data_IF_938305698304
#
_entry.id   IF_938305698304
#
_cell.length_a   1.000
_cell.length_b   1.000
_cell.length_c   1.000
_cell.angle_alpha   90.00
_cell.angle_beta   90.00
_cell.angle_gamma   90.00
#
_symmetry.space_group_name_H-M   'P 1'
#
loop_
_entity.id
_entity.type
_entity.pdbx_description
1 polymer ?
#
# COMPACT_ATOMS: atom_id res chain seq x y z
N UNK A 1 9.43 22.19 20.03
CA UNK A 1 9.92 21.30 19.25
C UNK A 1 10.91 21.87 17.71
N UNK A 2 11.92 21.76 17.87
CA UNK A 2 12.70 22.48 16.03
C UNK A 2 12.02 21.94 15.15
N UNK A 3 11.37 23.18 14.15
CA UNK A 3 10.56 22.90 12.74
C UNK A 3 10.92 21.40 12.60
N UNK A 4 12.38 20.84 12.43
CA UNK A 4 12.70 19.47 12.02
C UNK A 4 11.64 18.67 12.26
N UNK A 5 11.16 18.36 13.55
CA UNK A 5 10.56 17.03 13.92
C UNK A 5 9.08 17.01 13.74
N UNK A 6 8.37 18.44 13.67
CA UNK A 6 7.27 18.60 13.28
C UNK A 6 6.67 17.71 12.51
N UNK A 7 7.08 17.57 11.03
CA UNK A 7 6.61 16.58 10.44
C UNK A 7 6.53 15.35 10.87
N UNK A 8 8.01 14.51 10.75
CA UNK A 8 7.57 13.46 11.56
C UNK A 8 6.86 12.83 12.91
N UNK A 9 6.53 14.13 13.48
CA UNK A 9 6.08 13.91 14.91
C UNK A 9 4.19 14.07 14.81
N UNK A 10 3.76 14.34 13.31
CA UNK A 10 2.41 14.54 13.11
C UNK A 10 2.04 13.61 12.28
N UNK A 11 2.96 12.67 11.54
CA UNK A 11 2.94 11.96 10.44
C UNK A 11 2.88 10.64 11.38
N UNK A 12 3.40 10.82 12.58
CA UNK A 12 3.33 9.35 13.57
C UNK A 12 2.10 9.77 14.52
N UNK A 13 1.95 10.96 14.86
CA UNK A 13 0.42 11.21 15.65
C UNK A 13 -0.68 10.83 15.31
N UNK A 14 -0.79 10.99 13.18
CA UNK A 14 -2.09 10.35 12.86
C UNK A 14 -1.77 8.98 12.77
N UNK A 15 -0.58 8.06 12.28
CA UNK A 15 -0.21 6.78 12.47
C UNK A 15 -0.95 5.94 14.06
N UNK A 16 -0.22 6.82 15.15
CA UNK A 16 -0.84 5.92 16.52
C UNK A 16 -2.30 6.77 16.86
N UNK A 17 -2.99 7.36 16.12
CA UNK A 17 -4.61 7.65 15.79
C UNK A 17 -5.15 6.52 15.08
N UNK A 18 -4.58 6.45 14.08
CA UNK A 18 -4.95 5.06 12.98
C UNK A 18 -4.55 3.91 14.10
N UNK A 19 -3.62 3.62 14.48
CA UNK A 19 -3.33 2.13 14.44
C UNK A 19 -3.30 1.73 16.16
N UNK A 20 -3.65 2.53 16.88
CA UNK A 20 -4.09 2.73 18.37
C UNK A 20 -4.34 1.31 19.29
N UNK A 21 -5.21 0.49 18.88
CA UNK A 21 -5.53 -0.70 19.32
C UNK A 21 -4.40 -1.70 19.11
N UNK A 22 -3.97 -1.43 18.17
CA UNK A 22 -2.61 -2.47 17.85
C UNK A 22 -1.49 -2.44 18.69
N UNK A 23 -1.16 -1.47 19.14
CA UNK A 23 -0.32 -1.30 20.23
C UNK A 23 -0.77 -2.22 21.57
N UNK A 24 -1.62 -2.59 21.67
CA UNK A 24 -1.99 -3.80 22.90
C UNK A 24 -1.38 -5.35 22.26
N UNK A 25 -1.24 -6.00 23.48
CA UNK A 25 -0.60 -7.46 22.94
C UNK A 25 -1.77 -7.97 22.03
N UNK A 26 -1.20 -9.26 21.40
CA UNK A 26 -1.56 -10.68 20.45
C UNK A 26 -0.97 -10.06 18.86
N UNK A 27 -1.63 -11.12 17.92
CA UNK A 27 -1.39 -10.44 16.50
C UNK A 27 -2.92 -10.38 16.31
N UNK A 28 -2.18 -9.47 14.50
CA UNK A 28 -3.41 -9.25 13.61
C UNK A 28 -3.94 -10.45 12.49
N UNK A 29 -4.81 -10.37 12.72
CA UNK A 29 -5.45 -11.68 11.77
C UNK A 29 -6.94 -10.91 11.36
N UNK A 30 -6.43 -10.42 10.27
CA UNK A 30 -7.97 -9.81 9.42
C UNK A 30 -7.75 -10.23 8.07
N UNK A 31 -8.77 -11.28 7.28
CA UNK A 31 -8.42 -11.42 5.86
C UNK A 31 -6.90 -11.83 5.85
N UNK A 32 -6.52 -11.05 4.94
CA UNK A 32 -4.88 -11.46 4.36
C UNK A 32 -3.81 -11.18 5.40
N UNK A 33 -4.18 -10.32 6.57
CA UNK A 33 -3.36 -9.92 7.64
C UNK A 33 -3.63 -10.89 8.44
N UNK A 34 -2.57 -12.17 8.74
CA UNK A 34 -2.30 -13.42 9.43
C UNK A 34 -0.79 -13.13 9.85
N UNK A 35 -0.23 -12.76 10.96
CA UNK A 35 0.72 -12.52 11.98
C UNK A 35 0.93 -13.68 12.95
N UNK A 36 1.73 -14.85 12.89
CA UNK A 36 2.25 -15.97 13.54
C UNK A 36 3.44 -15.45 14.41
N UNK A 37 3.26 -15.73 15.89
CA UNK A 37 4.65 -15.66 16.74
C UNK A 37 5.67 -16.15 15.82
N UNK A 38 6.26 -17.05 15.03
CA UNK A 38 6.43 -17.70 14.30
C UNK A 38 6.55 -18.09 13.11
N UNK A 39 7.14 -17.53 12.39
CA UNK A 39 6.79 -17.98 10.57
C UNK A 39 7.69 -18.76 10.16
N UNK A 40 7.36 -19.84 9.65
CA UNK A 40 8.90 -20.73 8.68
C UNK A 40 8.55 -20.70 7.29
N UNK A 41 9.03 -20.74 6.50
CA UNK A 41 9.22 -20.92 4.83
C UNK A 41 9.10 -22.40 4.39
N UNK A 42 8.61 -23.45 4.58
CA UNK A 42 8.23 -24.82 3.69
C UNK A 42 8.98 -25.02 2.58
N UNK A 43 9.52 -25.84 1.84
CA UNK A 43 9.22 -26.07 0.22
C UNK A 43 8.23 -25.21 -0.88
N UNK A 44 7.54 -25.95 -0.22
CA UNK A 44 6.01 -25.20 -0.74
C UNK A 44 5.66 -23.59 -0.86
N UNK A 45 5.73 -22.77 0.19
CA UNK A 45 5.93 -21.76 0.47
C UNK A 45 7.31 -20.76 -0.65
N UNK A 46 8.35 -21.59 -0.88
CA UNK A 46 9.36 -21.19 -2.32
C UNK A 46 8.92 -21.79 -3.58
N UNK A 47 7.72 -22.07 -3.62
CA UNK A 47 7.22 -22.32 -4.79
C UNK A 47 7.66 -24.27 -5.78
N UNK A 48 8.45 -24.46 -4.59
CA UNK A 48 9.20 -25.88 -4.77
C UNK A 48 8.26 -27.04 -4.86
N UNK A 49 6.93 -27.31 -4.18
CA UNK A 49 6.50 -27.82 -3.97
C UNK A 49 5.07 -27.66 -5.01
N UNK A 50 4.89 -27.85 -6.15
CA UNK A 50 4.08 -27.77 -6.66
C UNK A 50 2.27 -26.64 -6.69
N UNK A 51 2.85 -25.32 -5.88
CA UNK A 51 1.89 -24.74 -5.34
C UNK A 51 3.02 -23.33 -5.84
N UNK A 52 2.03 -22.61 -6.38
CA UNK A 52 2.29 -20.76 -6.52
C UNK A 52 3.14 -20.50 -5.20
N UNK A 53 4.29 -19.61 -5.44
CA UNK A 53 4.79 -19.48 -4.55
C UNK A 53 4.60 -18.62 -3.79
N UNK A 54 3.89 -18.58 -2.29
CA UNK A 54 2.90 -17.52 -1.56
C UNK A 54 4.00 -16.68 -1.31
N UNK A 55 3.78 -14.96 -1.46
CA UNK A 55 4.57 -14.00 -1.33
C UNK A 55 5.55 -13.87 -0.79
N UNK A 56 6.70 -14.84 -1.78
CA UNK A 56 7.89 -14.23 -1.57
C UNK A 56 8.40 -12.99 -2.84
N UNK A 57 9.10 -11.71 -1.76
CA UNK A 57 10.16 -12.05 -0.42
C UNK A 57 9.22 -11.65 1.21
N UNK A 58 8.09 -11.28 0.99
CA UNK A 58 7.21 -10.77 2.42
C UNK A 58 7.70 -12.05 3.27
N UNK A 59 7.14 -13.27 2.53
CA UNK A 59 6.54 -14.07 3.78
C UNK A 59 8.47 -15.20 3.79
N UNK A 60 9.31 -14.73 2.68
CA UNK A 60 10.55 -14.68 3.43
C UNK A 60 11.18 -13.89 4.66
N UNK A 61 10.77 -12.56 4.51
CA UNK A 61 11.54 -11.59 5.51
C UNK A 61 10.94 -11.69 6.67
N UNK A 62 9.82 -12.28 6.69
CA UNK A 62 8.78 -12.91 8.02
C UNK A 62 9.61 -13.65 8.99
N UNK A 63 9.43 -14.57 7.88
CA UNK A 63 10.17 -15.87 8.59
C UNK A 63 11.60 -15.60 8.76
N UNK A 64 12.36 -14.99 8.23
CA UNK A 64 14.26 -14.70 8.80
C UNK A 64 13.77 -13.79 9.89
N UNK A 65 13.50 -12.54 9.97
CA UNK A 65 12.83 -11.74 11.32
C UNK A 65 12.59 -12.33 12.37
N UNK A 66 11.47 -13.48 12.15
CA UNK A 66 10.88 -14.31 13.54
C UNK A 66 11.63 -15.02 13.85
N UNK A 67 12.66 -15.02 14.10
CA UNK A 67 13.81 -16.07 14.96
C UNK A 67 14.71 -15.36 15.70
N UNK A 68 14.17 -13.94 15.77
CA UNK A 68 14.69 -13.17 16.81
C UNK A 68 14.11 -12.46 17.40
N UNK A 69 12.46 -12.14 16.74
CA UNK A 69 11.56 -11.16 17.11
C UNK A 69 10.04 -11.83 17.33
N UNK A 70 8.99 -11.69 17.57
CA UNK A 70 7.34 -12.07 17.52
C UNK A 70 6.95 -11.76 16.56
N UNK A 71 6.67 -12.56 15.34
CA UNK A 71 6.04 -12.40 14.30
C UNK A 71 5.23 -11.36 13.85
N UNK A 72 4.19 -10.95 14.83
CA UNK A 72 3.17 -10.20 15.52
C UNK A 72 3.35 -9.23 15.73
N UNK A 73 4.52 -8.64 16.81
CA UNK A 73 5.27 -7.56 16.73
C UNK A 73 5.79 -6.86 15.19
N UNK A 74 6.20 -8.06 14.78
CA UNK A 74 7.23 -7.50 12.99
C UNK A 74 6.10 -6.87 12.38
N UNK A 75 4.91 -8.04 12.09
CA UNK A 75 4.00 -7.09 11.09
C UNK A 75 3.08 -5.89 11.71
N UNK A 76 3.09 -5.77 13.29
CA UNK A 76 2.42 -4.66 13.79
C UNK A 76 3.64 -3.33 13.36
N UNK A 77 4.94 -3.62 13.26
CA UNK A 77 5.76 -2.42 13.02
C UNK A 77 5.60 -2.12 11.96
N UNK A 78 5.87 -2.90 10.92
CA UNK A 78 5.76 -2.98 9.80
C UNK A 78 4.79 -2.38 8.91
N UNK A 79 3.34 -2.31 9.53
CA UNK A 79 2.11 -1.55 9.14
C UNK A 79 2.24 -0.25 9.74
N UNK A 80 2.61 -0.27 11.06
CA UNK A 80 2.89 1.74 11.37
C UNK A 80 3.96 2.02 10.92
N UNK A 81 5.29 1.77 10.99
CA UNK A 81 6.02 2.28 9.36
C UNK A 81 5.67 2.54 8.59
N UNK A 82 5.09 1.54 7.61
CA UNK A 82 4.07 2.24 6.70
C UNK A 82 3.25 3.68 6.41
N UNK A 83 2.54 3.82 7.24
CA UNK A 83 2.13 5.05 7.59
C UNK A 83 2.38 6.09 7.97
N UNK A 84 3.88 5.86 8.67
CA UNK A 84 4.80 7.15 8.97
C UNK A 84 5.65 7.33 8.12
N UNK A 85 6.18 6.18 7.37
CA UNK A 85 6.93 6.68 6.16
C UNK A 85 6.26 7.22 4.85
N UNK A 86 5.05 6.78 4.83
CA UNK A 86 3.99 7.14 3.55
C UNK A 86 3.48 9.00 4.38
N UNK A 87 3.32 9.15 5.20
CA UNK A 87 3.01 10.31 5.90
C UNK A 87 4.33 11.57 5.95
N UNK A 88 5.63 11.24 6.53
CA UNK A 88 6.60 11.81 6.61
C UNK A 88 7.52 11.92 5.23
N UNK A 89 6.73 11.08 4.27
CA UNK A 89 7.83 11.26 2.83
C UNK A 89 6.94 12.14 2.17
N UNK A 90 5.39 11.69 2.04
CA UNK A 90 4.95 13.04 1.48
C UNK A 90 4.92 14.33 2.12
N UNK A 91 4.92 14.58 3.38
CA UNK A 91 5.49 16.17 3.77
C UNK A 91 6.62 16.33 3.50
N UNK A 92 7.94 15.41 2.99
CA UNK A 92 8.98 15.75 2.78
C UNK A 92 9.00 16.13 0.87
N UNK A 93 8.27 15.42 0.48
CA UNK A 93 8.11 15.51 -1.02
C UNK A 93 7.42 16.94 -1.50
N UNK A 94 6.13 17.38 -0.43
CA UNK A 94 5.65 18.63 -0.59
C UNK A 94 6.87 19.35 -0.14
N UNK A 95 7.30 19.43 0.92
CA UNK A 95 9.03 20.36 1.03
C UNK A 95 10.17 20.71 0.03
N UNK A 96 10.13 19.54 -0.75
CA UNK A 96 10.72 19.68 -1.85
C UNK A 96 10.64 20.26 -3.21
N UNK A 97 9.20 20.23 -3.28
CA UNK A 97 8.22 20.62 -4.59
C UNK A 97 8.16 21.86 -4.37
N UNK A 98 7.15 21.77 -3.02
CA UNK A 98 6.85 24.03 -2.92
C UNK A 98 7.11 23.74 -1.28
N UNK A 99 8.42 24.47 -1.23
CA UNK A 99 9.07 25.03 -0.43
C UNK A 99 7.96 26.32 0.16
N UNK A 100 7.16 26.81 -0.64
CA UNK A 100 6.55 28.22 -0.02
C UNK A 100 5.32 27.53 0.64
N UNK A 101 4.98 26.55 0.48
CA UNK A 101 3.83 26.59 1.26
C UNK A 101 4.28 26.08 2.56
N UNK A 102 5.89 25.92 2.97
CA UNK A 102 6.07 25.94 4.36
C UNK A 102 5.75 24.76 5.32
N UNK A 103 5.67 24.86 6.31
CA UNK A 103 5.21 23.51 7.74
C UNK A 103 3.78 23.78 7.06
N UNK A 104 2.47 24.22 7.04
CA UNK A 104 1.29 23.88 6.83
C UNK A 104 1.02 23.23 5.54
N UNK A 105 1.86 23.46 4.47
CA UNK A 105 1.46 22.62 3.12
C UNK A 105 2.23 21.06 3.54
N UNK A 106 2.93 20.89 4.27
CA UNK A 106 3.65 19.79 4.52
C UNK A 106 2.60 18.94 5.48
N UNK A 107 1.89 19.72 6.42
CA UNK A 107 0.59 19.13 7.22
C UNK A 107 -0.46 18.43 6.68
N UNK A 108 -1.00 19.17 5.65
CA UNK A 108 -1.49 19.17 4.88
C UNK A 108 -1.83 17.68 3.71
N UNK A 109 -0.66 17.17 3.40
CA UNK A 109 0.48 16.85 2.40
C UNK A 109 0.38 15.27 3.62
N UNK A 110 0.95 14.73 4.79
CA UNK A 110 1.18 14.00 5.45
C UNK A 110 -0.71 13.78 5.88
N UNK A 111 -1.41 14.72 6.43
CA UNK A 111 -3.09 14.39 6.11
C UNK A 111 -3.59 13.40 4.97
N UNK A 112 -3.37 13.97 3.96
CA UNK A 112 -3.74 13.41 2.95
C UNK A 112 -3.07 11.84 2.35
N UNK A 113 -1.73 11.76 2.97
CA UNK A 113 -1.26 10.69 2.51
C UNK A 113 -1.61 9.49 3.54
N UNK A 114 -1.90 10.00 4.78
CA UNK A 114 -2.47 8.38 5.62
C UNK A 114 -3.88 8.29 6.50
N UNK A 115 -4.31 10.09 6.03
CA UNK A 115 -5.83 10.02 6.36
C UNK A 115 -6.79 9.88 5.40
N UNK A 116 -7.14 8.82 4.15
CA UNK A 116 -7.78 8.43 3.04
C UNK A 116 -8.38 7.35 2.73
N UNK A 117 -9.77 7.12 2.32
CA UNK A 117 -10.10 5.88 1.89
C UNK A 117 -9.33 4.74 1.58
N UNK A 118 -8.60 5.03 0.57
CA UNK A 118 -7.09 4.10 0.02
C UNK A 118 -6.67 3.05 1.54
N UNK A 119 -6.13 3.69 2.46
CA UNK A 119 -5.25 3.49 3.58
C UNK A 119 -6.56 2.50 4.32
N UNK A 120 -7.56 3.48 4.73
CA UNK A 120 -8.40 2.42 5.76
C UNK A 120 -9.11 0.92 5.10
N UNK A 121 -9.03 1.18 3.76
CA UNK A 121 -9.55 -0.20 2.91
C UNK A 121 -8.55 -1.09 2.81
N UNK A 122 -7.35 -0.73 2.59
CA UNK A 122 -5.93 -1.82 2.32
C UNK A 122 -5.77 -2.25 3.87
N UNK A 123 -5.95 -1.55 5.31
CA UNK A 123 -5.95 -1.77 6.42
C UNK A 123 -7.00 -3.21 7.11
N UNK A 124 -8.19 -2.53 6.54
CA UNK A 124 -9.42 -3.59 6.59
C UNK A 124 -9.03 -4.76 5.98
N UNK A 125 -8.58 -4.53 4.54
CA UNK A 125 -8.15 -5.91 3.26
C UNK A 125 -6.72 -6.84 4.14
N UNK A 126 -6.24 -6.28 4.87
CA UNK A 126 -5.14 -6.82 5.44
C UNK A 126 -3.71 -6.37 5.00
N UNK A 127 -3.85 -5.87 3.65
CA UNK A 127 -2.98 -5.72 2.90
C UNK A 127 -1.57 -4.37 3.14
N UNK A 128 -1.09 -5.61 4.53
CA UNK A 128 0.00 -3.87 5.23
C UNK A 128 1.14 -4.50 4.80
N UNK A 129 1.18 -5.05 3.31
CA UNK A 129 3.01 -5.17 2.78
C UNK A 129 2.61 -4.61 1.12
N UNK A 130 1.07 -4.10 0.85
CA UNK A 130 0.92 -3.06 0.31
C UNK A 130 1.34 -1.98 0.55
N UNK A 131 0.37 -1.49 1.89
CA UNK A 131 0.73 -0.43 2.32
C UNK A 131 2.01 -0.12 2.58
N UNK A 132 2.92 -0.47 3.04
CA UNK A 132 4.45 -0.27 2.81
C UNK A 132 4.94 -0.08 1.64
N UNK A 133 4.87 -0.59 0.21
CA UNK A 133 4.84 -0.67 -0.81
C UNK A 133 4.02 1.32 -1.42
N UNK A 134 2.96 1.48 -0.92
CA UNK A 134 2.48 3.00 -0.96
C UNK A 134 3.16 4.18 0.19
N UNK A 135 3.86 3.43 1.03
CA UNK A 135 4.15 4.69 1.64
C UNK A 135 6.13 5.15 1.65
N UNK A 136 6.32 3.81 0.45
CA UNK A 136 7.71 3.99 0.29
C UNK A 136 7.11 5.17 -1.47
N UNK A 137 6.19 5.44 -1.81
CA UNK A 137 6.02 6.10 -3.19
C UNK A 137 6.52 7.45 -3.23
N UNK A 138 6.29 8.32 -1.90
CA UNK A 138 6.89 9.77 -1.90
C UNK A 138 7.99 9.87 -2.20
N UNK A 139 8.86 8.87 -1.41
CA UNK A 139 10.41 8.47 -1.16
C UNK A 139 10.98 8.64 -2.12
N UNK A 140 10.38 7.78 -2.92
CA UNK A 140 10.89 7.26 -4.46
C UNK A 140 10.54 8.66 -5.39
N UNK A 141 9.63 8.82 -5.39
CA UNK A 141 9.76 10.45 -6.09
C UNK A 141 10.71 11.71 -5.47
N UNK A 142 10.71 11.82 -4.26
CA UNK A 142 11.57 12.58 -3.52
C UNK A 142 13.18 12.56 -3.80
N UNK A 143 13.13 11.37 -4.02
CA UNK A 143 15.00 10.58 -4.74
C UNK A 143 15.40 11.12 -5.98
N UNK A 144 14.10 10.47 -7.07
CA UNK A 144 14.44 10.76 -8.60
C UNK A 144 14.39 12.00 -8.57
N UNK A 145 13.56 12.91 -8.42
CA UNK A 145 13.37 14.46 -8.28
C UNK A 145 14.20 15.15 -8.08
N UNK A 146 15.33 14.32 -6.69
CA UNK A 146 16.33 15.36 -6.43
C UNK A 146 17.36 14.91 -7.27
N UNK A 147 17.74 14.13 -7.68
CA UNK A 147 18.57 13.24 -8.85
C UNK A 147 18.87 13.91 -9.66
N UNK A 148 17.82 14.39 -10.21
CA UNK A 148 16.82 15.33 -11.35
C UNK A 148 17.47 16.72 -11.76
N UNK A 149 17.29 17.39 -10.49
CA UNK A 149 17.63 18.67 -10.06
C UNK A 149 18.82 19.21 -10.43
N UNK A 150 20.07 18.62 -10.16
CA UNK A 150 21.39 19.39 -9.96
C UNK A 150 21.81 19.25 -8.89
N UNK A 151 22.82 20.19 -9.45
CA UNK A 151 24.25 20.42 -8.11
C UNK A 151 23.50 21.42 -7.02
N UNK A 152 21.98 21.85 -6.96
CA UNK A 152 21.48 22.60 -5.83
C UNK A 152 21.22 21.87 -4.46
N UNK A 153 21.47 20.28 -4.86
CA UNK A 153 21.29 19.79 -3.06
C UNK A 153 22.37 19.53 -2.66
N UNK A 154 22.27 20.10 -0.96
CA UNK A 154 23.47 20.05 -0.16
C UNK A 154 23.61 18.58 0.05
N UNK A 155 23.03 17.42 -0.32
CA UNK A 155 23.29 15.92 -0.17
C UNK A 155 23.72 15.32 -1.32
N UNK A 156 24.89 14.68 -0.66
CA UNK A 156 25.52 13.53 -1.79
C UNK A 156 24.46 12.49 -2.83
N UNK A 157 24.96 12.81 -3.97
CA UNK A 157 24.50 12.10 -4.81
C UNK A 157 24.03 10.45 -4.07
N UNK A 158 24.81 9.78 -3.64
CA UNK A 158 25.00 8.93 -2.97
C UNK A 158 24.12 8.10 -2.52
N UNK A 159 23.34 9.11 -1.88
CA UNK A 159 22.59 9.12 -0.64
C UNK A 159 21.04 9.27 -1.30
N UNK A 160 21.05 9.70 -2.55
CA UNK A 160 19.62 9.64 -2.72
C UNK A 160 19.58 8.27 -4.09
N UNK A 161 20.58 8.14 -4.24
CA UNK A 161 20.71 6.81 -4.94
C UNK A 161 20.22 5.39 -4.28
N UNK A 162 20.74 5.52 -2.84
CA UNK A 162 20.92 4.69 -1.89
C UNK A 162 19.35 4.53 -1.22
N UNK A 163 18.57 5.85 -1.10
CA UNK A 163 17.14 6.05 -0.48
C UNK A 163 16.76 5.25 -1.77
N UNK A 164 16.50 5.57 -3.25
CA UNK A 164 15.96 4.71 -4.38
C UNK A 164 16.02 3.28 -4.18
N UNK A 165 16.99 2.98 -3.85
CA UNK A 165 17.43 1.31 -3.83
C UNK A 165 16.70 1.22 -2.90
N UNK A 166 16.56 1.17 -1.37
CA UNK A 166 16.13 1.13 -0.45
C UNK A 166 14.60 1.51 -0.26
N UNK A 167 13.78 2.26 -0.73
CA UNK A 167 12.18 2.34 -0.87
C UNK A 167 12.31 1.64 -1.65
N UNK A 168 13.02 1.35 -3.35
CA UNK A 168 12.09 0.70 -3.82
C UNK A 168 12.22 -0.95 -3.41
N UNK A 169 13.43 -1.12 -3.01
CA UNK A 169 13.45 -2.59 -2.75
C UNK A 169 12.30 -3.55 -1.02
N UNK A 170 11.94 -1.85 -0.31
CA UNK A 170 11.07 -2.06 0.92
C UNK A 170 9.91 -2.34 0.22
N UNK A 171 9.53 -1.42 -1.44
CA UNK A 171 7.79 -1.64 -1.84
C UNK A 171 7.98 -2.95 -2.64
N UNK A 172 9.27 -3.65 -3.30
CA UNK A 172 9.50 -4.57 -3.50
C UNK A 172 9.33 -5.92 -2.43
N UNK A 173 8.41 -5.97 -1.27
CA UNK A 173 8.04 -7.00 -0.79
C UNK A 173 6.64 -7.42 -1.26
N UNK A 174 6.52 -6.74 -2.24
CA UNK A 174 4.73 -7.29 -3.00
C UNK A 174 5.34 -6.88 -4.29
N UNK A 175 5.17 -7.52 -5.75
CA UNK A 175 4.84 -7.62 -6.75
C UNK A 175 4.48 -6.83 -7.14
N UNK A 176 3.25 -5.73 -6.82
CA UNK A 176 2.23 -4.56 -6.27
C UNK A 176 3.60 -3.88 -6.22
N UNK A 177 3.80 -3.57 -4.96
CA UNK A 177 4.74 -2.42 -4.78
C UNK A 177 5.39 -1.86 -5.68
N UNK A 178 6.55 -3.23 -6.51
CA UNK A 178 7.90 -3.01 -6.72
C UNK A 178 7.27 -2.21 -7.67
N UNK A 179 6.39 -2.67 -8.73
CA UNK A 179 5.43 -1.93 -9.88
C UNK A 179 4.92 -0.58 -9.43
N UNK A 180 4.40 -0.11 -8.28
CA UNK A 180 4.33 1.06 -8.20
C UNK A 180 5.28 1.86 -8.12
N UNK A 181 6.34 1.73 -7.45
CA UNK A 181 7.29 2.39 -7.24
C UNK A 181 8.41 2.43 -8.28
N UNK A 182 8.18 1.79 -9.51
CA UNK A 182 8.93 1.88 -10.26
C UNK A 182 8.19 2.64 -11.32
N UNK A 183 6.80 2.62 -11.48
CA UNK A 183 5.96 3.45 -12.36
C UNK A 183 6.01 5.17 -11.71
N UNK A 184 6.17 5.45 -10.54
CA UNK A 184 6.50 6.57 -9.96
C UNK A 184 7.96 7.27 -10.01
N UNK A 185 9.23 6.32 -9.85
CA UNK A 185 10.50 6.72 -10.37
C UNK A 185 10.41 6.53 -12.07
N UNK A 186 10.10 6.04 -13.14
CA UNK A 186 9.91 6.39 -14.10
C UNK A 186 8.98 7.71 -14.47
N UNK A 187 7.97 8.00 -13.93
CA UNK A 187 6.97 9.58 -14.07
C UNK A 187 8.07 10.39 -14.03
N UNK A 188 8.89 10.44 -12.55
CA UNK A 188 9.72 11.52 -11.94
C UNK A 188 10.80 11.74 -12.92
N UNK A 189 11.53 10.60 -14.11
CA UNK A 189 12.19 11.17 -14.98
C UNK A 189 11.99 12.02 -15.49
N UNK A 190 10.50 12.03 -16.40
CA UNK A 190 10.29 13.14 -16.83
C UNK A 190 10.46 14.83 -16.41
N UNK A 191 10.96 14.89 -15.34
CA UNK A 191 10.72 15.92 -14.67
C UNK A 191 11.97 16.72 -14.89
N UNK A 192 12.15 18.31 -15.66
CA UNK A 192 13.21 18.91 -16.34
C UNK A 192 14.21 19.30 -14.86
N UNK A 193 15.01 18.98 -15.22
CA UNK A 193 16.74 19.43 -14.44
C UNK A 193 17.72 18.79 -14.95
N UNK A 194 19.06 19.59 -14.71
CA UNK A 194 20.32 19.54 -15.01
C UNK A 194 21.60 18.34 -14.32
N UNK A 195 20.48 17.82 -13.37
CA UNK A 195 21.19 16.48 -12.63
C UNK A 195 20.93 15.27 -14.13
N UNK A 196 20.90 14.09 -13.31
CA UNK A 196 21.33 12.87 -13.95
C UNK A 196 20.45 13.15 -15.40
N UNK A 197 20.68 12.46 -16.67
CA UNK A 197 20.21 12.54 -17.61
C UNK A 197 19.19 11.68 -17.80
N UNK A 198 17.85 12.21 -18.36
CA UNK A 198 16.67 11.17 -18.26
C UNK A 198 17.22 9.09 -18.60
N UNK A 199 18.11 9.05 -20.05
CA UNK A 199 18.24 7.76 -20.22
C UNK A 199 19.64 7.42 -18.98
N UNK A 200 20.31 8.15 -18.67
CA UNK A 200 21.08 7.28 -17.28
C UNK A 200 20.14 6.91 -16.27
N UNK A 201 19.00 7.81 -15.79
CA UNK A 201 18.47 7.32 -14.84
C UNK A 201 17.28 6.62 -15.13
N UNK A 202 16.83 6.31 -16.19
CA UNK A 202 16.10 5.47 -16.48
C UNK A 202 16.29 3.75 -16.40
N UNK A 203 17.83 3.87 -17.20
CA UNK A 203 18.46 2.60 -16.96
C UNK A 203 19.21 2.18 -15.72
N UNK A 204 19.48 3.28 -14.48
CA UNK A 204 19.66 2.55 -13.48
C UNK A 204 18.31 2.38 -12.75
N UNK A 205 17.18 2.77 -12.72
CA UNK A 205 15.46 2.54 -12.36
C UNK A 205 15.37 1.07 -13.05
N UNK A 206 15.95 1.02 -14.33
CA UNK A 206 15.61 -0.34 -15.03
C UNK A 206 16.74 -1.30 -13.96
N UNK A 207 18.04 -1.47 -13.82
CA UNK A 207 18.76 -2.04 -12.99
C UNK A 207 18.42 -2.29 -11.69
N UNK A 208 17.66 -1.19 -10.87
CA UNK A 208 17.27 -0.91 -9.20
C UNK A 208 15.84 -2.29 -9.29
N UNK A 209 15.07 -2.32 -10.75
CA UNK A 209 13.99 -2.35 -10.72
C UNK A 209 14.41 -4.27 -11.12
N UNK A 210 14.98 -4.64 -11.75
CA UNK A 210 15.21 -5.93 -12.08
C UNK A 210 16.21 -6.76 -10.53
N UNK A 211 17.08 -5.76 -9.84
CA UNK A 211 17.42 -6.43 -8.68
C UNK A 211 16.24 -6.80 -7.38
N UNK A 212 15.56 -5.60 -7.57
CA UNK A 212 14.80 -5.44 -6.42
C UNK A 212 13.38 -6.81 -6.69
N UNK A 213 13.33 -6.72 -8.07
CA UNK A 213 12.01 -7.77 -8.84
C UNK A 213 12.55 -9.11 -8.59
N UNK A 214 13.75 -9.14 -8.69
CA UNK A 214 14.70 -10.86 -8.94
C UNK A 214 14.49 -12.03 -7.66
N UNK A 215 13.68 -11.53 -6.59
CA UNK A 215 12.83 -12.89 -6.35
C UNK A 215 11.82 -13.27 -6.24
N UNK A 216 10.98 -12.15 -7.04
CA UNK A 216 9.48 -12.58 -7.61
C UNK A 216 10.10 -13.52 -9.37
N UNK A 217 10.81 -12.65 -10.04
CA UNK A 217 11.23 -13.18 -10.96
C UNK A 217 11.80 -14.60 -11.47
N UNK A 218 12.66 -14.75 -10.01
CA UNK A 218 13.01 -16.03 -10.02
C UNK A 218 11.96 -16.83 -9.60
N UNK A 219 10.98 -16.78 -8.57
CA UNK A 219 9.98 -17.40 -7.87
C UNK A 219 8.90 -17.37 -9.12
N UNK A 220 8.94 -16.82 -10.28
CA UNK A 220 7.71 -16.61 -11.64
C UNK A 220 8.20 -18.23 -12.09
N UNK A 221 10.02 -17.73 -12.47
CA UNK A 221 10.86 -18.61 -13.67
C UNK A 221 10.47 -19.94 -13.24
N UNK A 222 11.01 -20.27 -11.57
CA UNK A 222 11.20 -21.50 -11.36
C UNK A 222 9.94 -22.45 -10.74
N UNK A 223 8.57 -21.66 -10.48
CA UNK A 223 6.99 -22.32 -10.23
C UNK A 223 6.59 -22.89 -11.29
N UNK A 224 5.76 -24.15 -10.96
CA UNK A 224 5.38 -24.56 -12.18
C UNK A 224 3.98 -24.62 -12.65
N UNK A 225 3.52 -24.08 -13.85
CA UNK A 225 2.40 -23.94 -14.22
C UNK A 225 1.64 -24.52 -14.01
N UNK A 226 0.70 -24.62 -12.66
CA UNK A 226 -0.49 -25.01 -12.23
C UNK A 226 -1.74 -23.89 -11.92
N UNK A 227 -2.65 -23.86 -13.14
CA UNK A 227 -3.54 -24.65 -13.44
C UNK A 227 -5.40 -24.26 -13.14
N UNK A 228 -5.36 -22.84 -13.47
CA UNK A 228 -7.03 -22.62 -13.58
C UNK A 228 -6.70 -21.23 -14.37
N UNK A 229 -8.08 -21.23 -15.24
CA UNK A 229 -8.08 -19.88 -15.92
C UNK A 229 -8.25 -18.82 -15.46
N UNK A 230 -7.25 -18.15 -14.54
CA UNK A 230 -7.10 -16.62 -14.16
C UNK A 230 -8.42 -15.62 -14.20
N UNK A 231 -9.22 -16.19 -15.92
CA UNK A 231 -10.18 -14.92 -16.25
C UNK A 231 -11.41 -15.07 -15.79
N UNK A 232 -11.70 -16.26 -15.12
CA UNK A 232 -12.95 -16.33 -14.47
C UNK A 232 -13.29 -15.89 -13.31
N UNK A 233 -12.30 -15.33 -12.64
CA UNK A 233 -12.42 -14.47 -11.33
C UNK A 233 -11.93 -13.16 -11.58
N UNK A 234 -11.52 -12.21 -12.32
CA UNK A 234 -11.67 -10.90 -12.96
C UNK A 234 -12.86 -9.99 -12.71
N UNK A 235 -14.22 -10.20 -12.54
CA UNK A 235 -15.49 -9.39 -12.24
C UNK A 235 -15.36 -9.54 -10.91
N UNK A 236 -15.18 -10.13 -9.81
CA UNK A 236 -15.48 -9.93 -8.72
C UNK A 236 -14.32 -8.39 -7.90
N UNK A 237 -13.20 -8.75 -8.18
CA UNK A 237 -12.07 -7.80 -8.45
C UNK A 237 -12.10 -6.57 -8.93
N UNK A 238 -12.79 -6.60 -9.76
CA UNK A 238 -13.60 -4.98 -10.00
C UNK A 238 -13.73 -3.53 -9.78
N UNK A 239 -13.13 -2.46 -9.73
CA UNK A 239 -13.63 -1.26 -8.48
C UNK A 239 -14.70 -1.18 -8.13
N UNK A 240 -15.02 -1.23 -6.95
CA UNK A 240 -16.75 -1.20 -6.83
C UNK A 240 -17.18 0.25 -6.88
N UNK A 241 -18.42 0.64 -6.82
CA UNK A 241 -18.88 2.04 -6.46
C UNK A 241 -19.83 1.91 -5.25
N UNK A 242 -19.31 3.42 -4.59
CA UNK A 242 -19.77 3.45 -3.11
C UNK A 242 -20.99 4.68 -3.63
N UNK A 243 -21.96 4.34 -2.61
CA UNK A 243 -23.00 5.13 -2.61
C UNK A 243 -23.47 6.92 -3.16
N UNK A 244 -23.78 7.22 -4.05
CA UNK A 244 -24.18 8.46 -4.63
C UNK A 244 -22.41 8.65 -5.75
N UNK A 245 -21.52 8.24 -5.68
CA UNK A 245 -19.53 8.08 -6.45
C UNK A 245 -19.95 7.48 -7.84
N UNK A 246 -20.14 6.67 -7.74
CA UNK A 246 -20.12 5.61 -9.16
C UNK A 246 -18.54 5.25 -9.08
N UNK A 247 -18.15 4.36 -10.16
CA UNK A 247 -16.95 3.72 -9.31
C UNK A 247 -15.68 5.00 -9.93
N UNK A 248 -16.08 6.05 -10.86
CA UNK A 248 -15.07 7.08 -10.98
C UNK A 248 -14.88 8.02 -9.84
N UNK A 249 -16.44 8.28 -8.91
CA UNK A 249 -15.64 9.12 -8.09
C UNK A 249 -15.51 8.35 -6.49
N UNK A 250 -15.43 6.88 -6.53
CA UNK A 250 -15.26 6.14 -5.63
C UNK A 250 -13.19 5.98 -5.81
N UNK A 251 -12.84 5.72 -7.37
CA UNK A 251 -11.43 5.70 -7.11
C UNK A 251 -10.81 6.96 -6.73
N UNK A 252 -11.90 8.25 -7.18
CA UNK A 252 -11.14 9.78 -7.43
C UNK A 252 -11.06 9.98 -5.94
N UNK A 253 -12.39 9.81 -5.03
CA UNK A 253 -11.83 9.59 -3.52
C UNK A 253 -10.62 8.88 -2.82
N UNK A 254 -10.04 7.93 -3.48
CA UNK A 254 -9.22 6.97 -3.01
C UNK A 254 -9.57 5.68 -2.40
N UNK A 255 -10.92 5.72 -2.94
CA UNK A 255 -11.90 4.32 -2.25
C UNK A 255 -12.27 3.33 -3.45
N UNK A 256 -13.34 2.34 -3.05
CA UNK A 256 -13.86 1.86 -3.84
C UNK A 256 -12.97 0.47 -4.39
N UNK A 257 -12.73 -0.32 -2.93
CA UNK A 257 -11.93 -1.55 -3.30
C UNK A 257 -13.12 -2.69 -3.08
N UNK A 258 -13.00 -3.50 -4.20
CA UNK A 258 -14.22 -4.55 -4.61
C UNK A 258 -14.35 -5.49 -3.49
N UNK A 259 -13.82 -5.68 -2.23
CA UNK A 259 -14.20 -6.49 -1.14
C UNK A 259 -15.14 -5.37 -0.36
N UNK A 260 -16.92 -5.53 -0.40
CA UNK A 260 -17.48 -4.56 0.38
C UNK A 260 -17.42 -4.41 1.61
N UNK A 261 -16.90 -5.88 2.11
CA UNK A 261 -16.50 -6.23 3.75
C UNK A 261 -15.50 -5.12 4.32
N UNK A 262 -14.33 -4.94 3.77
CA UNK A 262 -13.20 -4.26 4.06
C UNK A 262 -13.74 -2.82 3.86
N UNK A 263 -14.62 -2.15 3.51
CA UNK A 263 -15.04 -0.43 3.46
C UNK A 263 -15.55 -0.34 4.90
N UNK A 264 -14.80 1.02 5.34
CA UNK A 264 -15.23 1.84 6.79
C UNK A 264 -17.05 2.13 6.60
N UNK A 265 -17.87 1.89 7.66
CA UNK A 265 -18.71 2.46 7.82
C UNK A 265 -19.29 3.67 7.07
N UNK A 266 -18.73 4.74 7.54
CA UNK A 266 -19.13 5.99 6.45
C UNK A 266 -18.74 5.92 5.06
N UNK A 267 -18.21 4.96 4.65
CA UNK A 267 -18.15 4.88 3.51
C UNK A 267 -18.90 3.97 2.48
N UNK A 268 -20.37 3.58 3.59
CA UNK A 268 -21.40 2.47 2.70
C UNK A 268 -22.48 3.60 3.04
N UNK A 269 -22.58 4.70 3.17
CA UNK A 269 -23.49 5.54 3.20
C UNK A 269 -23.23 7.12 2.45
N UNK A 270 -24.38 7.83 2.02
CA UNK A 270 -24.30 9.40 1.49
C UNK A 270 -22.90 9.84 2.31
N UNK A 271 -22.41 9.86 3.67
CA UNK A 271 -21.29 10.37 3.73
C UNK A 271 -20.35 10.34 3.05
N UNK A 272 -19.95 9.36 2.16
CA UNK A 272 -19.20 8.98 1.32
C UNK A 272 -18.38 9.97 0.61
N UNK A 273 -19.96 10.48 -0.15
CA UNK A 273 -20.44 11.78 -1.14
C UNK A 273 -19.63 13.10 -0.73
N UNK A 274 -19.51 13.34 0.58
CA UNK A 274 -19.65 14.52 1.47
C UNK A 274 -18.04 14.36 2.01
N UNK A 275 -17.78 13.49 1.87
CA UNK A 275 -16.22 12.88 2.27
C UNK A 275 -15.23 13.10 0.91
N UNK A 276 -15.59 12.51 0.06
CA UNK A 276 -14.81 12.50 -1.29
C UNK A 276 -15.07 13.98 -1.74
N UNK A 277 -16.60 14.67 -1.68
CA UNK A 277 -16.12 16.71 -2.45
C UNK A 277 -15.22 16.93 -1.45
N UNK A 278 -15.22 17.04 -0.33
CA UNK A 278 -13.96 17.62 0.65
C UNK A 278 -12.44 17.17 0.75
N UNK A 279 -12.41 15.60 0.16
CA UNK A 279 -10.85 15.34 -0.18
C UNK A 279 -10.51 15.81 -1.40
N UNK A 280 -11.51 15.87 -2.74
CA UNK A 280 -11.24 16.45 -3.90
C UNK A 280 -11.01 17.86 -4.00
N UNK A 281 -12.22 18.56 -3.12
CA UNK A 281 -11.65 20.26 -3.34
C UNK A 281 -10.75 20.67 -2.67
N UNK A 282 -10.12 19.77 -1.59
CA UNK A 282 -8.43 20.37 -1.10
C UNK A 282 -7.23 19.46 -2.30
N UNK A 283 -7.52 18.65 -3.20
CA UNK A 283 -6.41 18.18 -4.37
C UNK A 283 -6.51 19.39 -5.03
N UNK A 284 -8.16 19.78 -5.36
CA UNK A 284 -8.41 20.65 -7.11
C UNK A 284 -7.69 22.11 -6.31
N UNK A 285 -8.09 22.30 -5.39
CA UNK A 285 -7.49 23.53 -4.99
C UNK A 285 -5.64 24.24 -5.35
N UNK A 286 -5.29 23.14 -5.10
CA UNK A 286 -3.83 23.25 -5.25
C UNK A 286 -3.55 23.07 -6.62
N UNK A 287 -4.23 22.02 -7.85
CA UNK A 287 -3.61 22.30 -8.95
C UNK A 287 -3.19 23.09 -9.44
N UNK A 288 -3.95 24.29 -9.60
CA UNK A 288 -3.39 25.94 -10.26
C UNK A 288 -1.82 26.16 -9.71
N UNK A 289 -1.24 25.76 -8.37
CA UNK A 289 -0.16 25.48 -7.96
C UNK A 289 1.06 25.04 -8.74
N UNK A 290 0.40 23.52 -8.87
CA UNK A 290 1.32 22.21 -9.52
C UNK A 290 1.46 22.56 -11.24
N UNK A 291 0.16 22.71 -11.66
CA UNK A 291 0.53 22.70 -13.38
C UNK A 291 1.37 24.33 -13.61
N UNK A 292 1.63 25.06 -12.89
CA UNK A 292 2.52 26.17 -13.14
C UNK A 292 4.05 25.84 -12.80
N UNK A 293 4.58 24.76 -12.13
CA UNK A 293 5.81 23.87 -11.44
C UNK A 293 5.98 22.34 -12.61
N UNK A 294 6.76 22.99 -13.74
CA UNK A 294 6.95 21.41 -14.52
C UNK A 294 7.45 20.40 -14.17
N UNK A 295 8.41 20.70 -12.93
CA UNK A 295 8.32 19.19 -11.58
C UNK A 295 7.33 18.34 -11.25
N UNK A 296 6.26 19.29 -11.04
CA UNK A 296 4.75 18.40 -10.54
C UNK A 296 4.39 17.57 -11.49
N UNK A 297 4.26 18.24 -12.44
CA UNK A 297 3.28 17.58 -13.52
C UNK A 297 3.60 16.25 -13.93
N UNK A 298 4.23 15.89 -14.30
CA UNK A 298 4.28 14.06 -14.46
C UNK A 298 3.57 13.52 -13.51
N UNK A 299 3.51 13.65 -11.84
CA UNK A 299 2.90 13.63 -10.98
C UNK A 299 1.20 13.70 -11.00
N UNK A 300 1.61 14.77 -10.95
CA UNK A 300 -0.47 14.95 -11.69
C UNK A 300 -0.77 14.41 -12.47
N UNK A 301 -0.44 14.30 -13.89
CA UNK A 301 -0.70 13.28 -14.55
C UNK A 301 -0.87 12.02 -14.25
N UNK A 302 0.17 11.28 -13.60
CA UNK A 302 0.33 10.05 -12.86
C UNK A 302 -1.35 9.77 -12.12
N UNK A 303 -1.82 11.08 -11.15
CA UNK A 303 -2.93 11.25 -10.70
C UNK A 303 -4.04 10.59 -11.42
N UNK A 304 -3.95 11.26 -12.49
CA UNK A 304 -4.98 11.34 -13.28
C UNK A 304 -5.41 10.09 -13.49
N UNK A 305 -4.10 9.36 -14.36
CA UNK A 305 -4.11 8.82 -15.52
C UNK A 305 -4.50 6.94 -14.18
N UNK A 306 -4.18 7.05 -13.03
CA UNK A 306 -4.15 6.02 -11.63
C UNK A 306 -5.83 5.81 -11.35
N UNK A 307 -6.40 7.47 -11.81
CA UNK A 307 -7.79 6.89 -11.71
C UNK A 307 -8.63 6.32 -12.67
N UNK A 308 -8.58 7.40 -13.82
CA UNK A 308 -9.49 6.89 -14.80
C UNK A 308 -8.46 5.85 -15.75
N UNK A 309 -7.78 5.25 -15.40
CA UNK A 309 -7.57 3.78 -16.14
C UNK A 309 -7.69 2.70 -15.29
N UNK A 310 -8.20 2.43 -14.03
CA UNK A 310 -8.84 1.58 -13.03
C UNK A 310 -10.75 1.60 -13.29
N UNK A 311 -10.78 2.98 -13.35
CA UNK A 311 -12.40 3.55 -13.50
C UNK A 311 -12.98 2.55 -14.86
N UNK A 312 -11.76 3.11 -16.18
CA UNK A 312 -12.23 2.26 -17.62
C UNK A 312 -12.52 0.76 -17.34
N UNK A 313 -11.16 0.24 -16.64
CA UNK A 313 -10.74 -1.13 -16.38
C UNK A 313 -12.07 -1.65 -16.07
N UNK A 314 -12.73 -1.15 -15.02
CA UNK A 314 -14.15 -1.45 -14.50
C UNK A 314 -15.25 -1.44 -14.66
N UNK A 315 -14.83 -1.13 -16.16
CA UNK A 315 -16.41 -0.76 -17.24
C UNK A 315 -16.64 -2.32 -18.06
N UNK A 316 -17.82 -2.85 -18.52
CA UNK A 316 -17.91 -4.04 -19.04
C UNK A 316 -16.66 -4.22 -20.36
N UNK A 317 -16.53 -3.64 -21.26
CA UNK A 317 -15.50 -3.46 -22.35
C UNK A 317 -13.91 -3.58 -21.73
N UNK A 318 -13.48 -2.62 -20.70
CA UNK A 318 -12.65 -2.65 -19.91
C UNK A 318 -12.31 -4.11 -19.22
N UNK A 319 -12.88 -4.84 -18.41
CA UNK A 319 -13.24 -5.96 -17.81
C UNK A 319 -12.85 -6.98 -19.25
N UNK A 320 -13.35 -7.02 -20.26
CA UNK A 320 -13.24 -8.20 -21.61
C UNK A 320 -12.18 -7.50 -22.04
N UNK A 321 -11.09 -6.52 -22.09
CA UNK A 321 -9.70 -6.36 -22.40
C UNK A 321 -9.15 -6.98 -21.79
N UNK A 322 -9.25 -6.88 -20.12
CA UNK A 322 -8.53 -6.77 -18.92
C UNK A 322 -8.60 -8.72 -19.51
N UNK A 323 -9.71 -9.34 -19.20
CA UNK A 323 -9.86 -10.92 -19.79
C UNK A 323 -8.91 -11.23 -20.78
N UNK A 324 -8.91 -10.57 -22.05
CA UNK A 324 -8.03 -11.07 -23.30
C UNK A 324 -6.56 -11.09 -22.93
N UNK A 325 -6.25 -9.87 -22.20
CA UNK A 325 -4.74 -9.30 -21.77
C UNK A 325 -4.28 -10.60 -20.98
N UNK A 326 -5.31 -11.26 -19.90
CA UNK A 326 -4.48 -12.09 -18.64
C UNK A 326 -4.94 -13.60 -19.24
N UNK A 327 -5.66 -13.95 -20.39
CA UNK A 327 -5.48 -15.08 -21.13
C UNK A 327 -4.71 -14.74 -22.18
N UNK A 328 -3.93 -14.35 -22.08
CA UNK A 328 -2.86 -14.06 -23.03
C UNK A 328 -1.36 -14.05 -22.30
N UNK A 329 -1.70 -13.19 -21.55
CA UNK A 329 -0.63 -13.40 -20.38
C UNK A 329 -1.00 -13.38 -19.15
N UNK A 330 -1.09 -14.58 -18.35
CA UNK A 330 -1.36 -14.64 -16.86
C UNK A 330 -0.32 -14.02 -15.91
N UNK A 331 0.34 -13.60 -16.01
CA UNK A 331 1.10 -12.78 -14.97
C UNK A 331 0.92 -11.66 -15.27
N UNK A 332 -0.15 -11.00 -16.05
CA UNK A 332 -0.77 -10.14 -15.99
C UNK A 332 -2.37 -10.09 -15.65
N UNK A 333 -2.82 -11.67 -14.27
CA UNK A 333 -3.60 -11.07 -13.51
C UNK A 333 -3.40 -10.41 -12.41
N UNK A 334 -2.31 -9.77 -12.14
CA UNK A 334 -2.03 -8.68 -11.17
C UNK A 334 -2.54 -7.68 -11.38
N UNK A 335 -3.27 -6.96 -12.71
CA UNK A 335 -3.51 -6.21 -12.95
C UNK A 335 -5.17 -5.87 -12.22
N UNK A 336 -5.81 -7.26 -12.33
CA UNK A 336 -7.57 -7.50 -11.65
C UNK A 336 -7.82 -6.79 -10.43
N UNK A 337 -6.63 -6.19 -9.19
CA UNK A 337 -7.27 -5.63 -8.35
C UNK A 337 -7.16 -4.06 -8.78
N UNK A 338 -8.03 -3.47 -9.45
CA UNK A 338 -8.02 -2.25 -10.08
C UNK A 338 -7.22 -0.90 -9.43
N UNK A 339 -8.15 -1.09 -8.37
CA UNK A 339 -8.16 0.10 -6.69
C UNK A 339 -6.80 -0.27 -6.19
N UNK A 340 -5.83 -1.29 -6.67
CA UNK A 340 -4.56 -1.08 -6.19
C UNK A 340 -3.42 -0.26 -6.54
N UNK A 341 -4.02 0.16 -7.83
CA UNK A 341 -2.88 0.90 -8.94
C UNK A 341 -3.42 2.56 -8.63
N UNK A 342 -4.58 2.87 -7.93
CA UNK A 342 -5.21 4.14 -7.23
C UNK A 342 -3.64 4.77 -6.34
N UNK A 343 -3.15 4.06 -5.59
CA UNK A 343 -2.24 4.24 -4.97
C UNK A 343 -1.25 5.39 -5.82
N UNK A 344 -1.11 4.85 -7.15
CA UNK A 344 -0.17 6.00 -7.79
C UNK A 344 -0.87 7.74 -7.45
N UNK A 345 -1.44 7.48 -7.43
CA UNK A 345 -2.64 8.97 -7.53
C UNK A 345 -1.93 9.73 -5.95
N UNK A 346 -1.50 9.45 -5.11
CA UNK A 346 -1.46 9.71 -3.70
C UNK A 346 0.33 10.57 -3.69
N UNK A 347 1.20 10.36 -3.74
CA UNK A 347 2.42 11.59 -4.12
C UNK A 347 1.51 13.10 -5.26
N UNK A 348 1.23 13.05 -6.02
CA UNK A 348 0.73 14.07 -6.62
C UNK A 348 -0.93 14.76 -5.86
N UNK A 349 -1.55 13.68 -5.11
CA UNK A 349 -2.57 14.27 -4.45
C UNK A 349 -1.97 15.36 -3.09
N UNK A 350 -1.04 14.59 -2.45
CA UNK A 350 -0.23 15.23 -1.63
C UNK A 350 0.54 16.31 -1.72
N UNK A 351 1.07 16.22 -2.83
CA UNK A 351 1.47 17.69 -3.64
C UNK A 351 0.44 18.58 -3.66
N UNK A 352 -0.87 18.21 -4.37
CA UNK A 352 -2.04 19.24 -4.60
C UNK A 352 -2.20 19.52 -3.15
N UNK A 353 -2.85 18.83 -2.31
CA UNK A 353 -2.66 19.79 -0.93
C UNK A 353 -2.36 20.39 0.12
N UNK A 354 -1.05 20.46 -0.31
CA UNK A 354 0.52 21.45 -0.28
C UNK A 354 0.25 22.21 -0.75
N UNK A 355 -0.35 22.54 -1.86
CA UNK A 355 -0.30 23.42 -3.27
C UNK A 355 -1.72 24.53 -2.96
N UNK A 356 -2.66 23.79 -2.39
CA UNK A 356 -4.25 24.57 -1.71
C UNK A 356 -4.13 25.74 -0.50
N UNK A 357 -2.62 25.03 0.04
CA UNK A 357 -2.46 26.51 1.04
C UNK A 357 -1.36 27.68 0.51
N UNK A 358 -0.66 27.74 -1.02
CA UNK A 358 -0.65 28.60 -1.63
C UNK A 358 -2.06 29.26 -2.30
N UNK A 359 -2.84 28.24 -3.08
CA UNK A 359 -4.19 28.70 -3.26
C UNK A 359 -5.34 29.59 -1.95
N UNK A 360 -4.96 28.97 -1.21
CA UNK A 360 -6.32 29.75 -0.16
C UNK A 360 -5.79 30.42 1.00
N UNK A 361 -4.67 30.57 0.79
CA UNK A 361 -4.52 31.66 2.24
C UNK A 361 -3.08 32.22 2.06
N UNK A 362 -3.15 33.42 1.06
CA UNK A 362 -2.08 34.54 0.73
C UNK A 362 -1.56 34.90 2.50
N UNK A 363 -2.69 34.93 3.35
CA UNK A 363 -2.50 35.72 4.99
C UNK A 363 -2.57 35.21 6.35
N UNK A 364 -3.37 33.53 5.83
CA UNK A 364 -3.13 32.56 6.96
C UNK A 364 -3.16 31.59 6.81
N UNK A 365 -1.66 31.24 6.12
CA UNK A 365 -1.50 30.09 6.25
C UNK A 365 -2.20 28.62 6.95
N UNK A 366 -1.89 28.97 8.39
CA UNK A 366 -1.76 27.80 9.48
C UNK A 366 -3.36 27.54 9.69
N UNK A 367 -4.08 28.48 9.38
CA UNK A 367 -5.86 28.34 9.37
C UNK A 367 -6.47 27.55 8.27
N UNK A 368 -5.98 27.54 7.18
CA UNK A 368 -6.13 27.14 6.07
C UNK A 368 -5.77 25.63 5.90
N UNK A 369 -4.49 25.45 6.24
CA UNK A 369 -4.15 24.04 6.98
C UNK A 369 -4.45 23.38 7.61
N UNK A 370 -5.25 24.35 8.92
CA UNK A 370 -5.84 23.64 9.99
C UNK A 370 -6.97 23.12 9.78
N UNK A 371 -8.03 23.88 8.31
CA UNK A 371 -9.41 23.71 8.46
C UNK A 371 -9.40 22.66 7.05
N UNK A 372 -8.15 22.79 6.16
CA UNK A 372 -7.64 21.63 5.38
C UNK A 372 -7.44 19.87 5.85
N UNK A 373 -6.94 20.26 6.96
CA UNK A 373 -6.51 19.16 7.87
C UNK A 373 -8.01 18.20 8.46
N UNK A 374 -8.52 19.10 8.97
CA UNK A 374 -9.76 19.04 10.09
C UNK A 374 -11.02 18.01 8.76
N UNK A 375 -11.25 19.11 7.29
CA UNK A 375 -11.63 18.69 6.63
C UNK A 375 -11.60 17.36 6.09
N UNK A 376 -10.55 16.96 6.03
CA UNK A 376 -9.67 15.33 5.43
C UNK A 376 -10.06 14.35 6.55
N UNK A 377 -10.10 14.93 7.60
CA UNK A 377 -10.15 13.82 9.09
C UNK A 377 -11.32 13.23 9.43
N UNK A 378 -12.26 14.54 8.84
CA UNK A 378 -14.09 14.55 9.37
C UNK A 378 -14.51 13.78 8.04
N UNK A 379 -13.87 13.97 6.90
CA UNK A 379 -14.28 13.20 5.83
C UNK A 379 -14.18 11.72 5.74
N UNK A 380 -13.51 11.10 7.07
CA UNK A 380 -13.07 9.96 7.17
C UNK A 380 -12.93 9.50 8.69
N UNK A 381 -13.83 9.89 9.77
CA UNK A 381 -13.77 9.28 11.00
C UNK A 381 -13.33 8.04 11.37
N UNK A 382 -14.51 7.40 10.95
CA UNK A 382 -14.04 5.67 11.50
C UNK A 382 -12.77 5.35 11.08
N UNK A 383 -11.66 6.17 10.16
CA UNK A 383 -10.48 5.34 10.22
C UNK A 383 -9.94 5.58 11.33
N UNK A 384 -9.96 6.52 12.71
CA UNK A 384 -9.52 6.35 13.82
C UNK A 384 -9.59 5.30 14.61
N UNK A 385 -8.93 4.81 15.30
CA UNK A 385 -8.65 3.86 16.43
C UNK A 385 -8.73 2.50 15.45
N UNK A 386 -8.65 1.96 14.29
CA UNK A 386 -8.30 0.85 13.90
C UNK A 386 -9.87 0.81 12.99
N UNK A 387 -10.33 1.73 12.39
CA UNK A 387 -11.46 1.55 11.93
C UNK A 387 -12.54 1.50 12.79
N UNK A 388 -12.50 2.52 13.42
CA UNK A 388 -13.70 2.26 14.53
C UNK A 388 -13.20 0.54 15.56
N UNK A 389 -12.16 0.23 15.71
CA UNK A 389 -11.73 -0.96 16.34
C UNK A 389 -12.06 -2.04 15.67
N UNK A 390 -12.64 -2.57 13.87
CA UNK A 390 -12.03 -3.68 13.20
C UNK A 390 -10.93 -4.07 13.10
N UNK A 391 -10.29 -3.25 13.55
CA UNK A 391 -7.94 -3.70 13.19
C UNK A 391 -7.89 -3.27 14.65
N UNK A 392 -8.00 -4.55 14.88
CA UNK A 392 -7.50 -5.18 16.33
C UNK A 392 -6.73 -6.05 16.74
N UNK A 393 -5.66 -6.70 17.77
CA UNK A 393 -5.07 -7.67 17.95
C UNK A 393 -5.81 -8.50 18.50
N UNK A 394 -5.67 -10.25 18.66
CA UNK A 394 -6.46 -10.92 18.48
C UNK A 394 -5.25 -11.85 19.54
N UNK A 395 -5.68 -13.01 20.16
CA UNK A 395 -4.94 -13.76 21.05
C UNK A 395 -5.04 -15.17 20.84
N UNK A 396 -4.50 -16.39 19.95
CA UNK A 396 -4.64 -17.36 19.91
C UNK A 396 -4.70 -18.31 20.73
N UNK A 397 -5.66 -19.27 20.57
CA UNK A 397 -5.71 -20.47 22.13
C UNK A 397 -4.65 -21.01 22.12
N UNK A 398 -4.59 -21.13 23.46
CA UNK A 398 -3.24 -22.28 23.52
C UNK A 398 -3.37 -23.45 22.73
N UNK A 399 -4.51 -23.82 22.40
CA UNK A 399 -3.90 -24.95 21.59
C UNK A 399 -3.59 -25.21 19.94
N UNK A 400 -3.14 -23.75 19.61
CA UNK A 400 -2.50 -23.78 18.17
C UNK A 400 -0.97 -23.92 18.68
N UNK A 401 -0.42 -23.25 19.74
CA UNK A 401 0.94 -23.07 20.29
C UNK A 401 0.67 -24.52 20.58
N UNK A 402 0.10 -25.29 20.89
CA UNK A 402 0.35 -27.07 21.70
C UNK A 402 0.86 -27.86 20.41
N UNK A 403 -0.66 -27.62 18.92
CA UNK A 403 -0.34 -28.50 17.77
C UNK A 403 0.83 -27.95 17.29
N UNK A 404 1.36 -26.60 16.78
CA UNK A 404 2.38 -26.18 16.10
C UNK A 404 3.37 -26.71 16.84
N UNK A 405 3.92 -26.96 18.17
CA UNK A 405 5.22 -27.64 18.76
C UNK A 405 5.11 -28.90 18.34
N UNK A 406 4.04 -29.49 18.62
CA UNK A 406 3.92 -31.20 17.81
C UNK A 406 4.27 -31.51 16.71
N UNK A 407 3.79 -30.45 15.91
CA UNK A 407 3.78 -31.03 14.63
C UNK A 407 5.48 -30.58 13.90
N UNK A 408 5.53 -29.16 14.61
CA UNK A 408 7.18 -29.20 14.31
C UNK A 408 8.04 -29.68 14.61
N UNK A 409 8.17 -30.45 15.72
CA UNK A 409 8.91 -31.63 16.06
C UNK A 409 9.27 -32.88 15.47
N UNK A 410 8.32 -33.50 15.02
CA UNK A 410 8.27 -34.26 13.83
C UNK A 410 7.62 -33.66 12.42
N UNK A 411 8.19 -32.74 11.47
CA UNK A 411 7.45 -32.23 10.50
C UNK A 411 6.86 -33.28 9.19
N UNK A 412 5.61 -33.47 9.31
CA UNK A 412 5.10 -34.44 8.57
C UNK A 412 3.80 -33.41 7.28
N UNK A 413 3.64 -34.21 5.97
CA UNK A 413 2.71 -33.42 5.39
C UNK A 413 1.40 -33.26 6.50
N UNK A 414 0.50 -31.76 6.52
CA UNK A 414 -0.53 -31.92 7.44
C UNK A 414 -1.70 -31.63 6.29
N UNK A 415 -2.66 -32.09 6.34
CA UNK A 415 -3.97 -31.74 5.60
C UNK A 415 -4.73 -31.16 6.72
N UNK A 416 -5.51 -30.16 6.93
CA UNK A 416 -6.19 -29.09 7.14
C UNK A 416 -7.68 -29.01 6.77
N UNK A 417 -8.66 -29.59 7.32
CA UNK A 417 -10.01 -29.51 7.32
C UNK A 417 -11.00 -28.66 7.99
N UNK A 418 -11.76 -28.09 7.68
CA UNK A 418 -12.31 -27.98 5.94
C UNK A 418 -11.43 -27.35 4.96
N UNK A 419 -12.03 -28.02 3.21
CA UNK A 419 -11.11 -27.73 2.07
C UNK A 419 -10.49 -25.96 2.34
N UNK A 420 -11.72 -25.38 3.03
CA UNK A 420 -10.78 -23.67 2.44
C UNK A 420 -9.95 -22.80 2.96
N UNK A 421 -9.65 -22.36 1.98
CA UNK A 421 -8.16 -21.15 2.74
C UNK A 421 -8.24 -20.36 3.94
N UNK A 422 -9.61 -19.79 3.69
CA UNK A 422 -10.08 -18.65 4.41
C UNK A 422 -11.39 -19.24 5.41
N UNK A 423 -10.79 -18.98 6.90
CA UNK A 423 -11.52 -19.20 8.01
C UNK A 423 -12.12 -18.08 8.96
N UNK A 424 -13.30 -18.44 9.43
CA UNK A 424 -14.12 -17.69 10.62
C UNK A 424 -13.46 -18.20 11.64
N UNK A 425 -12.81 -17.75 12.71
CA UNK A 425 -12.99 -18.38 14.12
C UNK A 425 -13.37 -17.82 14.94
N UNK A 426 -13.90 -18.50 16.04
CA UNK A 426 -15.08 -17.58 16.78
C UNK A 426 -14.56 -16.62 18.02
N UNK A 427 -13.12 -17.02 18.11
CA UNK A 427 -11.74 -15.95 18.55
C UNK A 427 -11.48 -14.79 18.03
N UNK A 428 -11.33 -14.85 16.52
CA UNK A 428 -10.54 -13.87 15.90
C UNK A 428 -11.39 -13.00 15.15
N UNK A 429 -12.90 -13.05 15.77
CA UNK A 429 -13.31 -11.83 15.49
C UNK A 429 -14.60 -11.89 14.42
N UNK A 430 -15.26 -11.03 13.80
CA UNK A 430 -16.43 -11.49 12.92
C UNK A 430 -15.84 -11.15 11.44
N UNK A 431 -14.55 -11.32 11.13
CA UNK A 431 -14.12 -11.35 9.83
C UNK A 431 -13.29 -12.13 9.59
N UNK A 432 -13.21 -12.88 8.59
CA UNK A 432 -12.49 -14.50 7.94
C UNK A 432 -11.10 -13.71 7.77
N UNK A 433 -10.43 -14.62 7.99
CA UNK A 433 -8.59 -14.84 7.67
C UNK A 433 -8.40 -15.92 7.00
N UNK A 434 -7.37 -15.59 6.85
CA UNK A 434 -5.96 -16.95 6.10
C UNK A 434 -6.18 -17.62 7.30
N UNK A 435 -5.75 -19.08 6.97
CA UNK A 435 -5.49 -20.16 7.66
C UNK A 435 -4.51 -19.64 8.19
N UNK A 436 -3.75 -20.06 9.74
CA UNK A 436 -2.46 -19.22 9.94
C UNK A 436 -1.40 -20.85 9.81
N UNK A 437 -1.69 -21.75 9.95
CA UNK A 437 -0.99 -22.55 9.57
C UNK A 437 0.18 -23.19 8.87
N UNK A 438 -0.26 -22.44 7.27
CA UNK A 438 0.68 -22.36 6.25
C UNK A 438 2.00 -21.42 6.91
N UNK A 439 1.97 -20.77 7.71
CA UNK A 439 3.03 -19.66 8.20
C UNK A 439 3.43 -19.61 9.69
N UNK A 440 2.74 -21.11 10.17
CA UNK A 440 2.99 -21.62 11.74
C UNK A 440 3.86 -22.35 11.66
N UNK A 441 3.19 -23.56 10.70
CA UNK A 441 4.02 -25.12 10.62
C UNK A 441 5.80 -25.16 9.80
N UNK A 442 6.39 -25.46 10.11
CA UNK A 442 7.73 -26.34 9.56
C UNK A 442 6.87 -27.17 8.23
N UNK A 443 6.24 -28.01 8.35
CA UNK A 443 5.26 -29.31 7.79
C UNK A 443 5.06 -28.58 6.08
N UNK A 444 4.29 -29.34 5.02
CA UNK A 444 3.69 -28.83 4.17
C UNK A 444 2.34 -28.69 4.73
N UNK A 445 1.71 -27.91 4.45
CA UNK A 445 -0.06 -27.58 4.67
C UNK A 445 -0.59 -27.66 3.70
N UNK A 446 -1.36 -28.76 3.48
CA UNK A 446 -2.36 -29.29 2.45
C UNK A 446 -3.91 -29.18 2.52
N UNK A 447 -4.21 -28.20 1.38
CA UNK A 447 -6.05 -28.26 1.80
C UNK A 447 -6.39 -29.02 0.63
N UNK A 448 -7.37 -29.74 0.76
CA UNK A 448 -7.94 -30.75 -0.25
C UNK A 448 -8.29 -30.28 -1.68
N UNK A 449 -7.92 -28.77 -1.77
CA UNK A 449 -8.14 -28.41 -3.33
C UNK A 449 -6.36 -28.97 -4.06
N UNK A 450 -5.42 -29.15 -2.90
CA UNK A 450 -4.16 -29.40 -3.42
C UNK A 450 -4.38 -31.12 -3.02
N UNK A 451 -5.05 -31.68 -2.63
CA UNK A 451 -5.01 -33.56 -2.78
C UNK A 451 -6.03 -34.24 -4.41
N UNK A 452 -5.42 -33.45 -4.94
CA UNK A 452 -6.30 -34.25 -6.34
C UNK A 452 -4.76 -34.77 -7.47
#
# INVERSE_FOLDING_TARGET
MTGRLAVPGYALALTALVLGPLAAPGYLLLRDAVSTPRSWLPDSALGLGGTAPRAVPQDFALAAVSTLLDGGVVVKALLAGALLVAGWGAGRLAGLVLPEAGLPGQLVAVTLAVWNPYVAERLLQGHWSLLLGYGCLPWVAAAVLRLRAGELSPRPRAADWAALVFFTALAGLTPTGAILAAIVALVCVAAPGTGVTRPRCAAALAGIGLLTAGPWLLASALGGTLGAPQSDGLSPFAARAEPGLATLGSLAGLGGIWNAEAVPPSRTTLVAVIGTVALLAVVIAGVPQLIRRPVAVPLLVLSVVSVLFPAAMATGPGLAALRAVVEAVPGLAVLRDGQKWVALAMPGYALAGAGAILTLSRVRPVLAAAACCAALIAALPDLAWGVWGRVAPVHYPPGWAAVAAVVNADPRPVAVLPADTMRRFGWSGPAPVLDPLPRWLRADVLFTGDLQ
#
